data_IF_609461223415
#
_entry.id   IF_609461223415
#
_cell.length_a   1.000
_cell.length_b   1.000
_cell.length_c   1.000
_cell.angle_alpha   90.00
_cell.angle_beta   90.00
_cell.angle_gamma   90.00
#
_symmetry.space_group_name_H-M   'P 1'
#
loop_
_entity.id
_entity.type
_entity.pdbx_description
1 polymer ?
#
# COMPACT_ATOMS: atom_id res chain seq x y z
N UNK A 1 -46.81 -18.72 -4.36
CA UNK A 1 -46.39 -17.53 -3.57
C UNK A 1 -45.66 -17.61 -2.46
N UNK A 2 -45.36 -19.23 -2.34
CA UNK A 2 -44.00 -19.36 -1.14
C UNK A 2 -42.84 -19.50 -1.39
N UNK A 3 -41.78 -19.46 -2.58
CA UNK A 3 -40.94 -19.68 -2.77
C UNK A 3 -40.17 -18.27 -3.32
N UNK A 4 -40.82 -17.28 -3.50
CA UNK A 4 -39.84 -15.86 -3.44
C UNK A 4 -39.49 -15.79 -2.19
N UNK A 5 -39.67 -15.30 -1.23
CA UNK A 5 -38.78 -15.23 -0.12
C UNK A 5 -37.88 -16.19 0.27
N UNK A 6 -37.47 -17.29 -0.27
CA UNK A 6 -36.14 -18.58 -0.05
C UNK A 6 -35.10 -17.69 -0.72
N UNK A 7 -35.65 -17.25 -2.23
CA UNK A 7 -34.57 -16.97 -3.18
C UNK A 7 -34.34 -15.62 -2.86
N UNK A 8 -34.26 -14.28 -1.75
CA UNK A 8 -34.05 -13.09 -1.61
C UNK A 8 -33.24 -14.05 -0.10
N UNK A 9 -33.96 -14.56 0.86
CA UNK A 9 -32.92 -15.21 1.72
C UNK A 9 -31.60 -15.64 1.35
N UNK A 10 -31.58 -16.90 -0.48
CA UNK A 10 -30.45 -17.39 -1.03
C UNK A 10 -29.41 -16.18 -0.73
N UNK A 11 -30.08 -15.01 -2.07
CA UNK A 11 -29.24 -13.96 -2.26
C UNK A 11 -28.67 -13.51 -1.31
N UNK A 12 -29.26 -13.12 -0.40
CA UNK A 12 -28.75 -12.07 0.78
C UNK A 12 -27.68 -13.15 1.67
N UNK A 13 -27.52 -14.39 1.60
CA UNK A 13 -26.84 -15.07 2.36
C UNK A 13 -25.32 -15.27 1.64
N UNK A 14 -25.99 -15.71 0.10
CA UNK A 14 -24.18 -15.24 -1.18
C UNK A 14 -23.68 -14.07 -1.02
N UNK A 15 -24.67 -13.32 -0.37
CA UNK A 15 -23.92 -11.81 -0.67
C UNK A 15 -22.85 -11.79 0.45
N UNK A 16 -23.56 -12.37 1.89
CA UNK A 16 -22.68 -11.99 2.95
C UNK A 16 -21.74 -12.76 2.70
N UNK A 17 -21.48 -14.05 2.41
CA UNK A 17 -20.84 -14.77 2.16
C UNK A 17 -19.60 -14.71 1.36
N UNK A 18 -19.88 -13.64 0.33
CA UNK A 18 -18.80 -12.96 -0.71
C UNK A 18 -18.56 -11.66 -0.27
N UNK A 19 -18.94 -10.93 0.67
CA UNK A 19 -18.93 -9.66 1.50
C UNK A 19 -17.55 -10.30 1.95
N UNK A 20 -17.70 -11.35 2.96
CA UNK A 20 -16.95 -11.87 4.35
C UNK A 20 -15.37 -12.00 3.82
N UNK A 21 -15.73 -12.77 2.36
CA UNK A 21 -14.14 -13.35 1.34
C UNK A 21 -13.34 -11.80 0.82
N UNK A 22 -14.24 -11.12 0.58
CA UNK A 22 -13.72 -9.95 0.21
C UNK A 22 -12.59 -8.88 0.96
N UNK A 23 -13.62 -8.99 2.95
CA UNK A 23 -12.94 -8.53 3.32
C UNK A 23 -11.16 -8.32 3.74
N UNK A 24 -10.95 -9.66 3.93
CA UNK A 24 -10.02 -9.88 4.23
C UNK A 24 -8.80 -9.47 2.85
N UNK A 25 -9.08 -9.89 1.59
CA UNK A 25 -8.25 -9.14 0.82
C UNK A 25 -7.96 -6.99 1.17
N UNK A 26 -9.27 -6.72 1.56
CA UNK A 26 -9.64 -5.02 1.89
C UNK A 26 -8.35 -5.18 2.74
N UNK A 27 -8.84 -6.01 3.69
CA UNK A 27 -7.91 -5.56 4.93
C UNK A 27 -5.95 -5.28 4.44
N UNK A 28 -5.98 -6.25 3.84
CA UNK A 28 -4.45 -6.15 3.44
C UNK A 28 -4.21 -5.50 2.48
N UNK A 29 -4.77 -4.58 1.69
CA UNK A 29 -4.90 -3.40 0.74
C UNK A 29 -4.71 -2.22 1.75
N UNK A 30 -5.58 -1.94 2.67
CA UNK A 30 -5.14 -0.86 3.26
C UNK A 30 -3.85 -1.09 4.40
N UNK A 31 -3.39 -2.15 4.65
CA UNK A 31 -2.31 -2.16 5.58
C UNK A 31 -1.02 -2.28 5.23
N UNK A 32 -1.57 -2.13 3.25
CA UNK A 32 -0.36 -1.61 2.31
C UNK A 32 -0.13 -0.49 1.66
N UNK A 33 -0.80 0.30 1.74
CA UNK A 33 -1.64 1.55 1.57
C UNK A 33 -1.06 2.58 3.06
N UNK A 34 -1.29 1.70 4.05
CA UNK A 34 -0.71 2.49 4.97
C UNK A 34 0.78 2.39 5.06
N UNK A 35 1.41 1.23 5.32
CA UNK A 35 3.01 1.07 5.06
C UNK A 35 3.36 1.56 4.08
N UNK A 36 2.96 1.86 2.69
CA UNK A 36 3.10 2.97 1.19
C UNK A 36 3.31 4.30 1.51
N UNK A 37 2.17 4.76 2.83
CA UNK A 37 2.34 6.17 3.34
C UNK A 37 3.64 6.45 4.22
N UNK A 38 3.72 5.53 5.21
CA UNK A 38 4.72 6.03 5.94
C UNK A 38 6.23 6.06 5.14
N UNK A 39 6.61 5.05 4.22
CA UNK A 39 7.19 4.98 3.48
C UNK A 39 7.55 6.37 2.53
N UNK A 40 6.45 7.03 1.77
CA UNK A 40 6.47 8.35 1.03
C UNK A 40 7.01 9.22 2.31
N UNK A 41 6.62 9.09 3.72
CA UNK A 41 6.97 10.33 4.31
C UNK A 41 8.17 10.30 4.48
N UNK A 42 8.75 8.88 4.70
CA UNK A 42 10.24 8.62 5.06
C UNK A 42 11.72 9.20 3.64
N UNK A 43 10.74 8.52 2.67
CA UNK A 43 11.29 9.34 1.11
C UNK A 43 10.88 11.21 1.65
N UNK A 44 10.22 11.04 2.15
CA UNK A 44 9.76 13.30 1.70
C UNK A 44 10.39 13.52 2.55
N UNK A 45 11.15 12.83 3.83
CA UNK A 45 11.82 13.50 4.78
C UNK A 45 13.14 13.16 4.74
N UNK A 46 13.62 12.37 3.79
CA UNK A 46 14.98 12.37 3.05
C UNK A 46 15.62 13.30 2.06
N UNK A 47 14.43 13.42 1.33
CA UNK A 47 14.44 14.56 0.30
C UNK A 47 14.31 16.08 1.03
N UNK A 48 14.10 16.74 2.07
CA UNK A 48 14.41 17.76 2.49
C UNK A 48 15.66 17.81 2.86
N UNK A 49 16.42 16.33 3.42
CA UNK A 49 17.74 16.49 3.82
C UNK A 49 18.34 16.66 2.36
N UNK A 50 18.58 16.21 1.26
CA UNK A 50 18.52 15.93 0.07
C UNK A 50 18.87 17.37 -0.33
N UNK A 51 17.53 18.24 -0.34
CA UNK A 51 18.07 19.58 -0.53
C UNK A 51 19.60 20.23 -0.53
N UNK A 52 19.90 20.28 0.77
CA UNK A 52 21.35 20.92 1.57
C UNK A 52 22.12 19.66 0.79
N UNK A 53 21.80 18.15 0.91
CA UNK A 53 23.20 18.06 0.20
C UNK A 53 23.45 17.18 -1.17
N UNK A 54 22.07 18.28 -1.82
CA UNK A 54 21.87 18.16 -3.65
C UNK A 54 21.42 16.80 -4.20
N UNK A 55 20.79 16.04 -3.55
CA UNK A 55 20.08 14.74 -3.93
C UNK A 55 19.04 15.01 -3.93
N UNK A 56 18.26 14.24 -4.85
CA UNK A 56 16.71 13.90 -4.64
C UNK A 56 15.71 12.53 -5.39
N UNK A 57 15.90 12.02 -4.32
CA UNK A 57 15.09 10.69 -4.32
C UNK A 57 13.36 10.47 -5.03
N UNK A 58 13.24 9.74 -6.05
CA UNK A 58 11.88 9.56 -6.73
C UNK A 58 10.61 8.97 -5.58
N UNK A 59 9.58 10.06 -5.86
CA UNK A 59 8.45 9.90 -4.80
C UNK A 59 7.69 9.38 -5.83
N UNK A 60 7.40 8.16 -6.08
CA UNK A 60 6.43 7.04 -7.01
C UNK A 60 6.01 5.85 -5.94
N UNK A 61 5.09 5.49 -6.63
CA UNK A 61 4.55 4.39 -5.60
C UNK A 61 4.83 3.23 -5.53
N UNK A 62 6.15 2.53 -6.40
CA UNK A 62 7.21 1.10 -6.20
C UNK A 62 8.56 1.87 -5.31
N UNK A 63 8.54 2.75 -4.93
CA UNK A 63 9.59 3.60 -3.82
C UNK A 63 9.33 3.68 -2.64
N UNK A 64 8.24 4.51 -2.50
CA UNK A 64 7.13 4.33 -1.61
C UNK A 64 7.14 3.15 -0.74
N UNK A 65 6.16 2.11 -1.44
CA UNK A 65 6.25 0.96 -0.89
C UNK A 65 7.46 -0.12 -0.66
N UNK A 66 8.38 -0.17 -1.20
CA UNK A 66 9.47 -0.78 -0.83
C UNK A 66 10.15 -0.08 0.39
N UNK A 67 10.34 1.45 0.03
CA UNK A 67 10.62 1.92 1.86
C UNK A 67 9.87 1.76 2.67
N UNK A 68 8.58 2.04 2.34
CA UNK A 68 7.29 1.47 3.09
C UNK A 68 7.20 0.10 4.18
N UNK A 69 7.24 -1.30 3.11
CA UNK A 69 7.51 -2.09 3.54
C UNK A 69 9.25 -2.41 4.06
N UNK A 70 10.30 -1.90 3.63
CA UNK A 70 11.21 -2.57 4.48
C UNK A 70 12.06 -1.07 4.99
N UNK A 71 11.36 -0.36 5.36
CA UNK A 71 12.06 0.94 6.47
C UNK A 71 13.38 1.31 6.29
N UNK A 72 13.88 1.29 7.02
CA UNK A 72 15.26 1.98 6.86
C UNK A 72 16.53 1.67 5.96
N UNK A 73 16.48 -0.03 5.88
CA UNK A 73 17.01 -0.42 4.73
C UNK A 73 16.54 -0.62 3.56
N UNK A 74 15.19 0.03 3.19
CA UNK A 74 14.62 -0.09 2.03
C UNK A 74 14.80 1.90 1.65
N UNK A 75 15.07 2.85 2.63
CA UNK A 75 15.75 4.00 2.46
C UNK A 75 17.00 3.97 1.52
N UNK A 76 17.32 2.87 2.30
CA UNK A 76 19.32 2.81 2.33
C UNK A 76 19.51 2.55 0.39
N UNK A 77 18.56 1.20 0.59
CA UNK A 77 18.50 0.97 -0.92
C UNK A 77 17.93 1.71 -1.88
N UNK A 78 17.00 2.54 -2.18
CA UNK A 78 16.95 3.12 -3.33
C UNK A 78 17.91 4.57 -3.19
N UNK A 79 18.12 4.77 -2.53
CA UNK A 79 19.19 6.08 -1.97
C UNK A 79 20.79 5.33 -3.09
N UNK A 80 20.94 3.88 -2.55
CA UNK A 80 22.06 3.51 -3.64
C UNK A 80 22.07 2.77 -4.83
N UNK A 81 20.45 2.63 -5.19
CA UNK A 81 19.82 2.41 -6.64
C UNK A 81 20.11 4.05 -7.13
N UNK A 82 19.47 4.97 -6.55
CA UNK A 82 19.67 6.16 -7.54
C UNK A 82 21.18 6.93 -7.62
N UNK A 83 21.91 6.10 -6.75
CA UNK A 83 23.13 6.77 -6.73
C UNK A 83 23.91 6.03 -7.73
N UNK A 84 23.99 4.47 -8.47
CA UNK A 84 24.48 4.02 -9.22
C UNK A 84 24.10 4.32 -10.77
N UNK A 85 22.83 4.63 -10.88
CA UNK A 85 22.13 4.83 -11.98
C UNK A 85 22.26 6.69 -12.00
N UNK A 86 22.43 7.32 -11.29
CA UNK A 86 22.65 8.69 -11.72
C UNK A 86 24.18 9.49 -11.78
#
# INVERSE_FOLDING_TARGET
METGWLVWVALAVAGAVVLQWLAEPLRYLGLLAGRMALGYLGLWALNLVGLVAGFHLPLNPVTGLVVGVLGLPGLGAVYLLHRLYS
#
